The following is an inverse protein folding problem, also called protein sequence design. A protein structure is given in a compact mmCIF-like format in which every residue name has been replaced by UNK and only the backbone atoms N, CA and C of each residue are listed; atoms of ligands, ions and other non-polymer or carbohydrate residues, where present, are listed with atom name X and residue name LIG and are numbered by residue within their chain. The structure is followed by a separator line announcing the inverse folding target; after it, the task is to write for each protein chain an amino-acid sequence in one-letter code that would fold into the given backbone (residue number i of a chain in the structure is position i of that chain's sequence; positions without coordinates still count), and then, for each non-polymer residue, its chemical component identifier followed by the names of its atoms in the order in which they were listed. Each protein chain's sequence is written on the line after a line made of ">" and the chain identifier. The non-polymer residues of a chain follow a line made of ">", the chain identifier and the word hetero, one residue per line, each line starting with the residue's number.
data_IF_987550778391
#
_entry.id   IF_987550778391
#
_cell.length_a   1.000
_cell.length_b   1.000
_cell.length_c   1.000
_cell.angle_alpha   90.00
_cell.angle_beta   90.00
_cell.angle_gamma   90.00
#
_symmetry.space_group_name_H-M   'P 1'
#
loop_
_entity.id
_entity.type
_entity.pdbx_description
1 polymer ?
#
# COMPACT_ATOMS: atom_id res chain seq x y z
N UNK A 1 131.78 -15.66 -23.56
CA UNK A 1 131.74 -16.31 -22.74
C UNK A 1 131.61 -16.19 -21.25
N UNK A 2 130.68 -16.41 -20.53
CA UNK A 2 130.24 -15.84 -19.48
C UNK A 2 129.94 -16.76 -18.23
N UNK A 3 130.62 -17.70 -17.66
CA UNK A 3 130.48 -17.33 -16.11
C UNK A 3 130.37 -15.77 -15.44
N UNK A 4 128.80 -15.41 -15.24
CA UNK A 4 129.56 -14.36 -14.89
C UNK A 4 129.78 -14.20 -13.47
N UNK A 5 131.14 -14.39 -13.06
CA UNK A 5 131.72 -14.34 -11.92
C UNK A 5 131.32 -13.08 -11.12
N UNK A 6 130.92 -14.10 -9.84
CA UNK A 6 130.23 -13.31 -8.80
C UNK A 6 131.04 -12.40 -8.12
N UNK A 7 130.52 -11.02 -9.37
CA UNK A 7 131.37 -9.43 -8.88
C UNK A 7 131.30 -9.95 -7.03
N UNK A 8 132.44 -9.88 -6.52
CA UNK A 8 132.54 -9.92 -5.08
C UNK A 8 131.64 -8.56 -4.83
N UNK A 9 130.42 -8.72 -3.99
CA UNK A 9 129.95 -7.63 -3.30
C UNK A 9 130.75 -6.94 -1.93
N UNK A 10 131.83 -5.84 -1.97
CA UNK A 10 132.46 -5.26 -1.56
C UNK A 10 131.74 -5.10 -0.04
N UNK A 11 131.85 -5.94 0.49
CA UNK A 11 131.28 -5.54 2.00
C UNK A 11 132.01 -4.30 2.73
N UNK A 12 130.96 -3.17 2.46
CA UNK A 12 131.70 -1.97 3.13
C UNK A 12 131.44 -1.91 4.56
N UNK A 13 132.67 -2.45 4.84
CA UNK A 13 132.96 -2.31 6.67
C UNK A 13 132.84 -1.30 7.36
N UNK A 14 132.22 -1.32 8.43
CA UNK A 14 132.81 0.49 9.30
C UNK A 14 134.10 0.71 8.98
N UNK A 15 134.66 0.38 9.21
CA UNK A 15 136.37 0.34 9.16
C UNK A 15 137.24 1.19 7.39
N UNK A 16 136.31 0.52 6.71
CA UNK A 16 136.57 1.07 5.35
C UNK A 16 135.85 2.35 5.11
N UNK A 17 134.77 2.84 5.70
CA UNK A 17 134.15 3.80 5.54
C UNK A 17 134.97 4.87 6.34
N UNK A 18 135.31 4.18 7.69
CA UNK A 18 135.97 5.40 8.59
C UNK A 18 137.47 5.87 8.33
N UNK A 19 138.12 4.55 7.24
CA UNK A 19 139.71 5.30 7.22
C UNK A 19 139.53 6.06 5.72
N UNK A 20 138.33 5.90 4.46
CA UNK A 20 137.95 6.78 3.67
C UNK A 20 137.47 8.04 4.24
N UNK A 21 136.68 8.65 5.48
CA UNK A 21 136.05 9.97 5.98
C UNK A 21 137.88 10.26 6.30
N UNK A 22 138.51 9.68 7.13
CA UNK A 22 139.81 10.51 7.72
C UNK A 22 140.54 10.83 6.54
N UNK A 23 141.20 10.14 5.03
CA UNK A 23 141.44 10.80 4.02
C UNK A 23 140.88 11.62 3.59
N UNK A 24 139.57 11.99 3.59
CA UNK A 24 138.77 13.25 3.40
C UNK A 24 139.28 13.92 4.06
N UNK A 25 139.74 14.36 5.14
CA UNK A 25 140.10 14.77 5.69
C UNK A 25 139.08 15.50 7.25
N UNK A 26 138.08 14.68 7.31
CA UNK A 26 136.98 14.45 8.21
C UNK A 26 137.85 14.22 9.41
N UNK A 27 137.70 15.10 11.08
CA UNK A 27 138.04 14.73 12.13
C UNK A 27 137.78 12.87 12.80
N UNK A 28 138.55 12.75 12.74
CA UNK A 28 138.90 11.38 13.60
C UNK A 28 137.98 11.28 14.60
N UNK A 29 136.99 11.89 14.99
CA UNK A 29 135.82 11.66 15.90
C UNK A 29 134.37 11.01 15.25
N UNK A 30 134.65 12.33 14.45
CA UNK A 30 132.96 12.40 13.37
C UNK A 30 133.20 11.97 12.39
N UNK A 31 134.41 11.05 11.81
CA UNK A 31 134.37 9.94 11.00
C UNK A 31 134.06 8.81 11.39
N UNK A 32 134.42 8.29 12.90
CA UNK A 32 134.35 7.08 13.53
C UNK A 32 132.13 6.85 13.77
N UNK A 33 132.20 8.33 13.90
CA UNK A 33 130.52 8.46 14.46
C UNK A 33 129.94 8.01 12.79
N UNK A 34 130.04 8.97 11.73
CA UNK A 34 129.60 8.33 10.11
C UNK A 34 129.93 7.13 10.19
N UNK A 35 130.84 6.60 10.09
CA UNK A 35 131.02 5.18 9.66
C UNK A 35 130.35 4.35 10.52
N UNK A 36 130.07 4.36 11.66
CA UNK A 36 129.65 3.47 12.63
C UNK A 36 127.77 3.82 12.31
N UNK A 37 127.24 4.89 11.92
CA UNK A 37 126.43 5.18 11.79
C UNK A 37 125.78 4.38 10.37
N UNK A 38 126.53 4.72 9.01
CA UNK A 38 126.72 4.11 7.91
C UNK A 38 126.70 2.77 7.86
N UNK A 39 127.86 1.94 8.43
CA UNK A 39 127.38 0.32 8.70
C UNK A 39 126.69 -0.10 9.59
N UNK A 40 125.52 0.15 10.53
CA UNK A 40 124.38 0.23 10.69
C UNK A 40 123.25 0.46 10.38
N UNK A 41 123.30 1.13 9.04
CA UNK A 41 122.26 1.89 8.09
C UNK A 41 120.90 2.41 8.98
N UNK A 42 121.94 3.92 9.80
CA UNK A 42 120.62 4.41 10.64
C UNK A 42 119.98 5.28 9.83
N UNK A 43 120.62 5.58 8.71
CA UNK A 43 119.96 6.75 7.66
C UNK A 43 118.68 5.89 7.00
N UNK A 44 119.11 5.12 6.41
CA UNK A 44 117.85 3.54 5.96
C UNK A 44 117.10 3.69 6.67
N UNK A 45 116.61 3.38 7.82
CA UNK A 45 116.49 3.13 9.33
C UNK A 45 114.97 4.77 9.32
N UNK A 46 115.86 5.40 9.76
CA UNK A 46 115.08 6.80 9.85
C UNK A 46 114.04 7.02 7.93
N UNK A 47 114.57 6.97 6.97
CA UNK A 47 113.84 7.10 6.38
C UNK A 47 112.49 6.47 5.87
N UNK A 48 112.55 4.55 6.39
CA UNK A 48 111.37 4.02 6.62
C UNK A 48 110.67 4.40 8.09
N UNK A 49 111.49 4.65 8.36
CA UNK A 49 110.59 5.19 10.07
C UNK A 49 109.57 6.58 9.76
N UNK A 50 110.64 7.43 8.75
CA UNK A 50 109.39 8.54 8.00
C UNK A 50 108.15 8.41 7.64
N UNK A 51 108.34 6.88 6.00
CA UNK A 51 107.33 6.88 5.66
C UNK A 51 106.38 6.28 6.24
N UNK A 52 106.45 5.55 7.05
CA UNK A 52 105.86 4.73 7.68
C UNK A 52 105.05 6.05 8.52
N UNK A 53 105.62 6.51 9.22
CA UNK A 53 104.87 7.76 10.20
C UNK A 53 103.59 8.64 8.87
N UNK A 54 104.13 8.61 8.01
CA UNK A 54 103.47 9.41 6.95
C UNK A 54 102.62 8.81 5.98
N UNK A 55 102.42 7.38 6.12
CA UNK A 55 101.52 6.30 6.36
C UNK A 55 100.56 6.23 6.91
N UNK A 56 100.57 5.95 8.10
CA UNK A 56 100.26 5.89 9.31
C UNK A 56 99.34 6.97 9.25
N UNK A 57 99.55 8.51 9.15
CA UNK A 57 99.15 9.51 9.57
C UNK A 57 98.15 9.81 8.10
N UNK A 58 98.51 9.45 7.13
CA UNK A 58 97.58 9.17 5.82
C UNK A 58 96.47 8.28 6.35
N UNK A 59 96.67 6.98 6.79
CA UNK A 59 95.44 6.35 6.95
C UNK A 59 94.59 6.60 7.82
N UNK A 60 95.11 7.25 9.08
CA UNK A 60 94.28 7.76 10.20
C UNK A 60 93.35 8.97 9.71
N UNK A 61 94.28 9.67 8.46
CA UNK A 61 93.08 11.08 8.26
C UNK A 61 91.84 10.55 7.35
N UNK A 62 92.52 9.63 6.10
CA UNK A 62 90.92 8.81 6.21
C UNK A 62 90.49 8.11 6.21
N UNK A 63 90.39 7.10 7.64
CA UNK A 63 89.58 6.79 8.68
C UNK A 63 88.65 7.91 8.83
N UNK A 64 89.34 8.84 9.75
CA UNK A 64 88.74 10.04 10.32
C UNK A 64 87.57 10.41 9.37
N UNK A 65 87.93 10.58 8.16
CA UNK A 65 86.85 11.67 6.82
C UNK A 65 86.15 10.53 6.91
N UNK A 66 86.39 9.06 6.09
CA UNK A 66 85.35 8.11 6.19
C UNK A 66 84.39 8.04 7.88
N UNK A 67 84.99 8.12 8.62
CA UNK A 67 84.13 7.72 9.84
C UNK A 67 82.71 8.97 9.81
N UNK A 68 83.17 10.41 9.66
CA UNK A 68 82.75 11.41 9.46
C UNK A 68 81.64 11.51 8.21
N UNK A 69 81.99 11.53 6.82
CA UNK A 69 81.16 11.00 6.06
C UNK A 69 79.99 10.06 6.47
N UNK A 70 80.23 9.00 7.20
CA UNK A 70 79.09 7.79 7.65
C UNK A 70 78.27 8.60 8.41
N UNK A 71 78.89 9.11 9.64
CA UNK A 71 78.05 10.00 10.43
C UNK A 71 77.05 11.06 9.94
N UNK A 72 77.23 11.64 8.87
CA UNK A 72 76.73 12.36 8.11
C UNK A 72 75.38 11.92 7.34
N UNK A 73 75.91 10.92 6.90
CA UNK A 73 74.87 10.34 5.81
C UNK A 73 73.88 9.64 7.07
N UNK A 74 74.33 8.95 7.98
CA UNK A 74 73.53 8.62 8.72
C UNK A 74 72.30 9.84 9.79
N UNK A 75 72.92 10.54 9.99
CA UNK A 75 72.20 11.84 10.25
C UNK A 75 71.52 12.47 9.09
N UNK A 76 71.74 12.53 7.97
CA UNK A 76 70.95 12.95 6.95
C UNK A 76 69.14 11.59 6.54
N UNK A 77 69.98 10.53 6.72
CA UNK A 77 68.77 9.53 6.49
C UNK A 77 68.07 9.54 8.14
N UNK A 78 68.82 9.87 8.95
CA UNK A 78 67.47 9.79 10.29
C UNK A 78 66.55 11.00 10.11
N UNK A 79 67.38 12.43 9.47
CA UNK A 79 66.53 12.97 9.15
C UNK A 79 65.03 13.43 8.24
N UNK A 80 65.60 12.46 7.09
CA UNK A 80 64.55 12.52 5.84
C UNK A 80 63.49 11.08 6.28
N UNK A 81 63.59 10.23 7.15
CA UNK A 81 62.79 9.09 7.90
C UNK A 81 61.81 9.89 8.92
N UNK A 82 62.17 10.65 9.11
CA UNK A 82 61.01 11.32 10.55
C UNK A 82 60.88 12.89 9.99
N UNK A 83 60.79 12.83 8.29
CA UNK A 83 60.14 14.06 7.22
C UNK A 83 59.08 12.91 6.29
N UNK A 84 59.67 11.80 6.47
CA UNK A 84 58.63 10.98 5.81
C UNK A 84 57.81 10.72 7.23
N UNK A 85 57.77 10.37 8.01
CA UNK A 85 57.11 10.28 9.05
C UNK A 85 55.82 11.48 9.29
N UNK A 86 56.19 11.86 9.19
CA UNK A 86 55.08 13.54 9.49
C UNK A 86 54.36 13.58 8.36
N UNK A 87 55.07 13.98 7.09
CA UNK A 87 54.39 13.52 5.71
C UNK A 87 53.09 12.74 5.73
N UNK A 88 53.42 11.44 6.55
CA UNK A 88 52.48 10.14 5.94
C UNK A 88 51.61 10.64 7.23
N UNK A 89 51.78 10.86 8.42
CA UNK A 89 50.72 11.32 9.82
C UNK A 89 50.06 12.99 9.00
N UNK A 90 50.37 13.80 8.19
CA UNK A 90 49.85 14.73 7.71
C UNK A 90 48.85 14.07 6.44
N UNK A 91 49.22 13.30 6.19
CA UNK A 91 47.93 12.48 4.59
C UNK A 91 47.11 11.78 5.67
N UNK A 92 47.54 10.99 6.07
CA UNK A 92 46.99 10.21 7.19
C UNK A 92 45.77 11.20 8.14
N UNK A 93 46.15 12.08 9.05
CA UNK A 93 45.17 13.05 9.24
C UNK A 93 43.90 14.02 8.50
N UNK A 94 43.94 14.20 6.97
CA UNK A 94 44.15 14.37 5.99
C UNK A 94 42.85 13.64 5.67
N UNK A 95 43.34 12.16 5.24
CA UNK A 95 42.14 11.68 4.58
C UNK A 95 41.35 10.82 5.84
N UNK A 96 41.49 10.85 6.99
CA UNK A 96 40.35 11.05 8.12
C UNK A 96 39.05 11.70 7.48
N UNK A 97 39.61 13.13 8.34
CA UNK A 97 38.99 14.40 8.11
C UNK A 97 37.76 14.67 6.86
N UNK A 98 38.92 13.76 5.48
CA UNK A 98 37.85 13.78 4.80
C UNK A 98 36.59 12.77 4.76
N UNK A 99 37.28 11.55 5.30
CA UNK A 99 36.60 10.54 5.44
C UNK A 99 35.46 11.18 6.88
N UNK A 100 35.02 11.19 7.51
CA UNK A 100 34.33 12.06 8.32
C UNK A 100 33.12 12.88 7.76
N UNK A 101 34.26 13.76 6.81
CA UNK A 101 33.78 15.11 6.36
C UNK A 101 32.13 13.80 5.40
N UNK A 102 32.74 13.36 4.40
CA UNK A 102 32.09 12.60 3.29
C UNK A 102 30.68 11.85 4.01
N UNK A 103 31.41 10.95 5.05
CA UNK A 103 29.70 10.61 6.45
C UNK A 103 29.59 11.15 7.04
N UNK A 104 29.60 12.63 7.34
CA UNK A 104 28.55 13.59 7.75
C UNK A 104 27.78 14.03 6.46
N UNK A 105 28.31 14.53 5.33
CA UNK A 105 27.25 14.64 4.25
C UNK A 105 26.22 13.62 4.14
N UNK A 106 26.71 12.74 3.78
CA UNK A 106 26.22 11.20 3.56
C UNK A 106 24.69 10.89 4.63
N UNK A 107 25.20 11.43 5.65
CA UNK A 107 24.04 10.92 7.12
C UNK A 107 23.02 12.20 6.19
N UNK A 108 23.39 13.21 6.32
CA UNK A 108 22.49 14.50 6.33
C UNK A 108 22.09 14.65 5.52
N UNK A 109 22.25 13.74 4.18
CA UNK A 109 22.09 13.58 2.80
C UNK A 109 20.29 12.43 2.70
N UNK A 110 20.85 11.14 4.04
CA UNK A 110 19.75 10.27 3.49
C UNK A 110 18.89 11.35 5.27
N UNK A 111 19.27 11.74 5.99
CA UNK A 111 18.04 12.08 6.93
C UNK A 111 16.75 13.40 6.38
N UNK A 112 17.90 14.24 5.01
CA UNK A 112 16.95 15.05 4.36
C UNK A 112 15.83 14.39 3.20
N UNK A 113 16.56 13.10 2.83
CA UNK A 113 15.47 11.67 2.12
C UNK A 113 14.26 11.57 2.72
N UNK A 114 15.12 10.95 3.95
CA UNK A 114 13.78 10.19 4.79
C UNK A 114 12.76 11.40 5.54
N UNK A 115 13.06 12.71 6.11
CA UNK A 115 11.98 13.55 6.07
C UNK A 115 11.33 13.63 4.80
N UNK A 116 11.88 14.04 3.59
CA UNK A 116 10.63 14.15 2.13
C UNK A 116 10.25 13.22 2.10
N UNK A 117 10.39 12.08 2.45
CA UNK A 117 10.03 10.67 2.12
C UNK A 117 8.56 10.56 3.08
N UNK A 118 8.89 10.64 4.49
CA UNK A 118 7.86 11.35 5.37
C UNK A 118 6.75 11.55 4.98
N UNK A 119 7.22 13.30 5.14
CA UNK A 119 6.27 14.28 4.57
C UNK A 119 5.33 13.92 3.58
N UNK A 120 6.16 13.07 2.38
CA UNK A 120 5.16 12.81 0.90
C UNK A 120 3.79 11.42 1.52
N UNK A 121 4.80 10.51 2.60
CA UNK A 121 3.65 9.57 3.22
C UNK A 121 2.20 10.54 3.81
N UNK A 122 2.86 10.95 4.75
CA UNK A 122 1.49 12.05 5.29
C UNK A 122 0.46 13.31 4.43
N UNK A 123 1.63 13.58 3.51
CA UNK A 123 0.13 14.06 2.53
C UNK A 123 -0.36 13.18 1.87
N UNK A 124 -0.07 11.89 1.18
CA UNK A 124 -0.42 10.96 0.89
C UNK A 124 -1.78 10.49 1.34
N UNK A 125 -1.53 10.31 2.86
CA UNK A 125 -2.35 9.80 3.87
C UNK A 125 -3.36 11.06 4.10
N UNK A 126 -3.27 11.72 3.82
CA UNK A 126 -4.14 13.03 4.30
C UNK A 126 -5.34 13.54 3.07
N UNK A 127 -4.59 13.05 2.07
CA UNK A 127 -5.07 13.16 0.57
C UNK A 127 -6.40 11.94 0.30
N UNK A 128 -5.92 10.75 0.88
CA UNK A 128 -6.66 9.78 0.45
C UNK A 128 -7.76 9.97 1.39
N UNK A 129 -7.95 10.07 2.80
CA UNK A 129 -8.64 10.60 4.29
C UNK A 129 -9.79 11.66 3.75
N UNK A 130 -9.28 12.37 2.69
CA UNK A 130 -10.10 13.75 2.44
C UNK A 130 -11.16 12.52 1.26
N UNK A 131 -10.38 12.21 0.17
CA UNK A 131 -11.37 11.12 -0.79
C UNK A 131 -12.24 10.12 0.00
N UNK A 132 -12.20 9.65 0.89
CA UNK A 132 -12.90 8.68 1.29
C UNK A 132 -14.29 9.52 2.19
N UNK A 133 -13.87 10.63 3.16
CA UNK A 133 -15.10 11.39 3.07
C UNK A 133 -15.97 11.79 2.01
N UNK A 134 -15.18 12.54 1.27
CA UNK A 134 -15.87 12.69 -0.12
C UNK A 134 -16.45 11.47 -0.53
N UNK A 135 -16.27 10.55 -0.74
CA UNK A 135 -17.09 9.12 -1.27
C UNK A 135 -18.45 9.42 -0.48
N UNK A 136 -17.78 9.22 1.23
CA UNK A 136 -19.14 8.66 1.98
C UNK A 136 -19.98 9.89 1.85
N UNK A 137 -19.64 11.23 1.69
CA UNK A 137 -20.44 11.84 1.87
C UNK A 137 -21.57 12.15 0.55
N UNK A 138 -20.99 11.75 -0.10
CA UNK A 138 -21.55 11.55 -1.91
C UNK A 138 -22.68 10.30 -1.76
N UNK A 139 -22.21 9.36 -1.19
CA UNK A 139 -23.19 7.78 -1.03
C UNK A 139 -23.81 8.05 -0.14
N UNK A 140 -24.24 8.93 0.87
CA UNK A 140 -25.14 9.42 1.95
C UNK A 140 -26.24 10.03 0.96
N UNK A 141 -25.78 11.26 0.47
CA UNK A 141 -26.76 11.66 -0.61
C UNK A 141 -27.24 10.91 -1.49
N UNK A 142 -26.62 9.81 -2.59
CA UNK A 142 -27.44 8.88 -3.14
C UNK A 142 -28.39 8.17 -2.27
N UNK A 143 -27.77 7.57 -1.22
CA UNK A 143 -28.78 6.59 -0.60
C UNK A 143 -30.22 7.47 -0.40
N UNK A 144 -29.78 8.65 0.30
CA UNK A 144 -31.19 9.56 1.22
C UNK A 144 -32.00 10.35 -1.11
N UNK A 145 -31.48 10.57 -1.59
CA UNK A 145 -32.27 10.22 -2.68
C UNK A 145 -33.18 8.86 -3.43
N UNK A 146 -32.04 8.09 -3.16
CA UNK A 146 -32.89 6.81 -3.22
C UNK A 146 -34.27 6.20 -2.42
N UNK A 147 -33.97 6.81 -1.08
CA UNK A 147 -35.00 6.82 -0.21
C UNK A 147 -36.27 7.66 -0.84
N UNK A 148 -36.03 9.00 -0.63
CA UNK A 148 -36.94 9.88 -1.00
C UNK A 148 -37.60 9.17 -2.44
N UNK A 149 -36.98 8.62 -3.28
CA UNK A 149 -37.36 7.98 -5.12
C UNK A 149 -38.39 6.45 -4.26
N UNK A 150 -38.21 6.22 -3.69
CA UNK A 150 -38.95 4.96 -2.59
C UNK A 150 -40.32 5.54 -2.64
N UNK A 151 -40.19 6.22 -1.37
CA UNK A 151 -41.42 7.02 -0.84
C UNK A 151 -42.21 7.25 -2.04
N UNK A 152 -41.69 8.43 -3.01
CA UNK A 152 -42.58 8.93 -4.04
C UNK A 152 -43.28 7.57 -4.79
N UNK A 153 -42.85 6.80 -5.51
CA UNK A 153 -43.55 5.72 -5.51
C UNK A 153 -44.72 4.60 -4.61
N UNK A 154 -43.88 4.36 -3.50
CA UNK A 154 -45.09 4.35 -2.35
C UNK A 154 -46.68 5.06 -2.43
N UNK A 155 -46.38 6.30 -2.35
CA UNK A 155 -47.51 7.14 -2.29
C UNK A 155 -48.14 7.04 -3.53
N UNK A 156 -47.86 6.76 -4.55
CA UNK A 156 -48.14 6.97 -6.19
C UNK A 156 -48.87 5.46 -6.18
N UNK A 157 -48.40 4.28 -5.55
CA UNK A 157 -48.89 3.09 -5.78
C UNK A 157 -50.20 3.20 -4.40
N UNK A 158 -50.36 3.92 -3.28
CA UNK A 158 -51.12 3.86 -2.47
C UNK A 158 -52.47 4.71 -2.79
N UNK A 159 -51.88 5.58 -3.76
CA UNK A 159 -53.44 6.72 -4.42
C UNK A 159 -53.71 5.72 -5.98
N UNK A 160 -53.16 4.80 -5.97
CA UNK A 160 -53.71 4.08 -7.32
C UNK A 160 -54.37 3.14 -6.51
N UNK A 161 -54.07 2.38 -4.92
CA UNK A 161 -55.21 1.52 -4.36
C UNK A 161 -56.26 2.14 -4.21
N UNK A 162 -56.32 3.02 -3.69
CA UNK A 162 -57.20 3.77 -3.06
C UNK A 162 -58.44 4.09 -4.26
N UNK A 163 -57.76 4.65 -5.66
CA UNK A 163 -58.70 5.15 -6.75
C UNK A 163 -59.34 3.60 -7.08
N UNK A 164 -58.53 2.32 -6.91
CA UNK A 164 -59.17 1.02 -7.22
C UNK A 164 -60.16 1.16 -6.71
N UNK A 165 -60.01 1.23 -5.31
CA UNK A 165 -61.08 0.74 -4.01
C UNK A 165 -62.55 1.52 -4.14
N UNK A 166 -61.94 2.72 -4.79
CA UNK A 166 -63.36 3.76 -4.54
C UNK A 166 -64.14 3.08 -5.76
N UNK A 167 -63.30 3.33 -7.33
CA UNK A 167 -64.15 2.59 -8.25
C UNK A 167 -65.01 1.49 -8.37
N UNK A 168 -64.27 0.50 -7.76
CA UNK A 168 -65.04 -0.66 -6.76
C UNK A 168 -66.36 -0.33 -6.23
N UNK A 169 -66.03 0.81 -5.16
CA UNK A 169 -67.20 1.03 -4.36
C UNK A 169 -68.38 1.19 -5.11
N UNK A 170 -67.94 1.98 -6.26
CA UNK A 170 -69.20 3.04 -6.66
C UNK A 170 -69.86 2.15 -7.33
N UNK A 171 -69.06 1.12 -8.25
CA UNK A 171 -69.63 -0.31 -9.31
C UNK A 171 -70.37 -0.61 -8.03
N UNK A 172 -70.14 -1.38 -6.88
CA UNK A 172 -70.88 -2.07 -5.98
C UNK A 172 -72.09 -1.82 -5.84
N UNK A 173 -71.93 0.23 -5.54
CA UNK A 173 -73.34 0.77 -4.80
C UNK A 173 -74.04 0.87 -6.45
N UNK A 174 -73.33 1.31 -7.64
CA UNK A 174 -74.70 1.27 -8.62
C UNK A 174 -75.12 -0.34 -8.60
N UNK A 175 -74.52 -1.43 -8.60
CA UNK A 175 -75.38 -2.68 -8.73
C UNK A 175 -76.18 -2.89 -8.01
N UNK A 176 -76.07 -2.73 -6.92
CA UNK A 176 -76.63 -2.44 -5.60
C UNK A 176 -78.54 -2.00 -5.79
N UNK A 177 -78.27 -0.52 -6.39
CA UNK A 177 -79.32 0.29 -6.70
C UNK A 177 -80.15 -0.41 -7.79
N UNK A 178 -79.26 -0.69 -8.36
CA UNK A 178 -80.62 -1.34 -10.29
C UNK A 178 -81.20 -2.49 -9.49
N UNK A 179 -80.29 -3.81 -8.79
CA UNK A 179 -80.89 -4.41 -8.45
C UNK A 179 -82.25 -4.20 -7.44
N UNK A 180 -82.04 -3.17 -6.54
CA UNK A 180 -83.31 -2.79 -5.43
C UNK A 180 -84.25 -2.12 -6.57
N UNK A 181 -84.07 -1.68 -7.50
CA UNK A 181 -85.24 -1.16 -8.97
C UNK A 181 -85.97 -2.53 -9.22
N UNK A 182 -84.92 -3.56 -9.85
CA UNK A 182 -85.38 -4.99 -10.34
C UNK A 182 -86.55 -5.51 -9.41
N UNK A 183 -85.51 -5.59 -8.00
CA UNK A 183 -86.77 -6.17 -7.43
C UNK A 183 -88.49 -5.28 -6.75
N UNK A 184 -88.17 -3.97 -6.88
CA UNK A 184 -89.34 -3.29 -6.82
C UNK A 184 -90.10 -3.77 -7.85
N UNK A 185 -89.53 -3.29 -9.11
CA UNK A 185 -90.64 -3.97 -10.29
C UNK A 185 -91.17 -4.71 -10.25
N UNK A 186 -90.57 -6.08 -9.97
CA UNK A 186 -91.16 -7.48 -9.74
C UNK A 186 -92.06 -7.53 -9.13
N UNK A 187 -91.43 -7.10 -7.57
CA UNK A 187 -92.99 -6.89 -6.77
C UNK A 187 -94.33 -6.09 -7.51
N UNK A 188 -94.25 -4.90 -8.00
CA UNK A 188 -95.03 -4.22 -8.70
C UNK A 188 -95.98 -5.13 -9.25
N UNK A 189 -95.07 -5.80 -10.44
CA UNK A 189 -95.66 -7.15 -11.49
C UNK A 189 -96.40 -8.39 -10.42
N UNK A 190 -95.68 -8.81 -9.26
CA UNK A 190 -96.60 -9.61 -8.77
C UNK A 190 -98.13 -8.80 -8.25
N UNK A 191 -98.11 -7.74 -7.63
CA UNK A 191 -99.29 -7.07 -7.10
C UNK A 191 -100.49 -6.84 -8.34
N UNK A 192 -99.86 -6.83 -9.42
CA UNK A 192 -100.46 -6.70 -10.26
C UNK A 192 -100.99 -7.89 -11.02
N UNK A 193 -100.27 -9.23 -11.20
CA UNK A 193 -100.55 -10.87 -10.91
C UNK A 193 -101.91 -10.87 -9.92
N UNK A 194 -101.87 -10.97 -8.68
CA UNK A 194 -102.49 -10.88 -7.63
C UNK A 194 -103.73 -9.94 -7.73
N UNK A 195 -103.75 -8.96 -8.22
CA UNK A 195 -105.12 -8.30 -8.52
C UNK A 195 -106.11 -8.50 -9.64
N UNK A 196 -104.99 -9.56 -10.38
CA UNK A 196 -105.79 -9.33 -11.85
C UNK A 196 -106.55 -11.16 -11.73
N UNK A 197 -105.93 -11.63 -10.33
CA UNK A 197 -106.37 -13.02 -10.17
C UNK A 197 -107.51 -12.99 -9.24
N UNK A 198 -107.27 -12.36 -8.19
CA UNK A 198 -108.79 -11.87 -7.74
C UNK A 198 -109.36 -11.26 -7.82
N UNK A 199 -109.48 -10.88 -9.35
CA UNK A 199 -110.72 -9.79 -10.02
C UNK A 199 -111.38 -11.15 -10.62
N UNK A 200 -110.87 -11.81 -11.52
CA UNK A 200 -111.41 -13.11 -12.39
C UNK A 200 -111.59 -14.43 -11.44
N UNK A 201 -111.43 -13.91 -10.23
CA UNK A 201 -111.66 -15.12 -8.78
C UNK A 201 -112.94 -14.94 -8.45
N UNK A 202 -113.45 -13.09 -8.37
CA UNK A 202 -114.47 -12.18 -7.94
C UNK A 202 -115.95 -12.41 -8.65
N UNK A 203 -114.92 -12.68 -10.43
CA UNK A 203 -115.88 -12.59 -11.16
C UNK A 203 -116.85 -14.12 -11.68
N UNK A 204 -115.96 -14.87 -11.19
CA UNK A 204 -116.54 -16.40 -11.53
C UNK A 204 -117.00 -16.71 -9.86
N UNK A 205 -116.96 -16.35 -9.13
CA UNK A 205 -117.67 -16.28 -7.91
C UNK A 205 -118.78 -15.50 -8.18
N UNK A 206 -119.14 -14.52 -8.73
CA UNK A 206 -120.60 -14.04 -8.92
C UNK A 206 -121.13 -14.83 -9.82
N UNK A 207 -120.45 -15.44 -11.12
CA UNK A 207 -121.10 -16.01 -11.74
C UNK A 207 -122.06 -17.58 -11.56
N UNK A 208 -120.93 -18.31 -10.35
CA UNK A 208 -121.58 -19.43 -9.54
C UNK A 208 -122.81 -18.87 -9.08
N UNK A 209 -122.51 -18.02 -8.60
CA UNK A 209 -123.90 -16.76 -7.30
C UNK A 209 -125.00 -16.78 -8.53
N UNK A 210 -124.96 -16.21 -9.70
CA UNK A 210 -125.82 -16.14 -10.35
C UNK A 210 -126.20 -17.88 -10.97
N UNK A 211 -126.01 -18.45 -11.04
CA UNK A 211 -126.01 -19.28 -11.68
C UNK A 211 -126.96 -20.34 -10.43
N UNK A 212 -126.27 -20.40 -9.32
CA UNK A 212 -127.14 -21.29 -8.25
C UNK A 212 -128.85 -19.93 -7.97
N UNK A 213 -128.85 -18.80 -8.10
CA UNK A 213 -130.03 -18.48 -7.97
C UNK A 213 -130.75 -18.83 -9.13
N UNK A 214 -130.30 -18.85 -10.36
CA UNK A 214 -130.97 -18.90 -11.37
C UNK A 214 -131.76 -20.90 -11.04
N UNK A 215 -130.75 -21.62 -10.63
CA UNK A 215 -130.94 -22.97 -10.16
C UNK A 215 -132.23 -23.22 -9.42
N UNK A 216 -132.16 -22.37 -7.82
CA UNK A 216 -133.01 -22.42 -6.95
C UNK A 216 -134.34 -21.62 -7.89
N UNK A 217 -134.28 -20.57 -8.43
CA UNK A 217 -135.88 -19.93 -9.02
C UNK A 217 -136.09 -21.34 -10.21
N UNK A 218 -135.71 -22.21 -10.49
CA UNK A 218 -136.08 -23.13 -11.11
C UNK A 218 -136.38 -24.03 -10.78
N UNK A 219 -135.65 -24.47 -9.75
CA UNK A 219 -136.56 -25.70 -8.81
C UNK A 219 -137.94 -24.99 -7.77
N UNK A 220 -138.00 -23.72 -7.58
CA UNK A 220 -139.03 -23.05 -6.99
C UNK A 220 -140.02 -23.48 -7.98
N UNK A 221 -139.77 -23.12 -9.43
CA UNK A 221 -141.01 -22.93 -10.78
C UNK A 221 -141.52 -24.47 -10.90
N UNK A 222 -140.80 -25.62 -10.98
CA UNK A 222 -140.78 -26.70 -10.60
C UNK A 222 -141.52 -27.23 -9.50
N UNK A 223 -141.23 -27.42 -8.35
CA UNK A 223 -141.99 -27.40 -7.28
C UNK A 223 -143.53 -26.88 -6.97
N UNK A 224 -143.62 -25.03 -7.55
CA UNK A 224 -144.79 -25.39 -7.77
C UNK A 224 -145.61 -25.59 -8.69
N UNK A 225 -145.06 -25.98 -10.06
CA UNK A 225 -145.76 -26.80 -11.01
C UNK A 225 -146.46 -28.04 -10.45
N UNK A 226 -145.54 -28.82 -9.48
CA UNK A 226 -145.68 -30.23 -9.74
C UNK A 226 -146.56 -29.97 -8.23
N UNK A 227 -146.76 -29.39 -7.32
CA UNK A 227 -147.53 -28.89 -5.82
C UNK A 227 -148.82 -28.49 -6.98
N UNK A 228 -149.11 -28.15 -7.82
CA UNK A 228 -149.94 -27.45 -8.40
C UNK A 228 -150.81 -28.35 -9.12
N UNK A 229 -150.11 -29.82 -9.65
CA UNK A 229 -150.68 -30.72 -10.61
C UNK A 229 -151.06 -31.60 -9.60
N UNK A 230 -150.34 -31.92 -8.11
CA UNK A 230 -150.60 -32.96 -7.15
C UNK A 230 -152.16 -31.94 -6.65
N UNK A 231 -152.12 -31.25 -6.19
CA UNK A 231 -154.03 -30.19 -6.16
C UNK A 231 -154.80 -30.77 -6.93
N UNK A 232 -154.59 -30.37 -8.58
CA UNK A 232 -155.30 -30.69 -9.61
C UNK A 232 -155.66 -32.00 -9.49
N UNK A 233 -154.97 -32.92 -9.52
CA UNK A 233 -155.75 -34.42 -9.20
C UNK A 233 -156.17 -34.74 -7.81
N UNK A 234 -155.97 -34.63 -6.62
CA UNK A 234 -155.95 -34.31 -5.70
C UNK A 234 -158.17 -34.11 -5.76
N UNK A 235 -158.31 -32.84 -6.17
CA UNK A 235 -159.39 -32.14 -6.58
C UNK A 235 -160.10 -33.34 -7.32
N UNK A 236 -159.34 -33.59 -8.61
CA UNK A 236 -160.10 -34.48 -9.69
C UNK A 236 -160.73 -35.79 -8.52
N UNK A 237 -159.39 -36.03 -7.83
CA UNK A 237 -160.16 -37.46 -7.09
C UNK A 237 -161.47 -36.80 -5.59
N UNK A 238 -161.26 -35.67 -4.93
CA UNK A 238 -162.38 -35.72 -4.63
C UNK A 238 -163.65 -34.86 -5.20
N UNK A 239 -163.45 -34.47 -6.53
CA UNK A 239 -164.64 -34.19 -7.42
C UNK A 239 -165.68 -35.71 -7.37
N UNK A 240 -164.88 -37.05 -8.18
CA UNK A 240 -165.19 -38.08 -8.23
C UNK A 240 -166.02 -38.93 -7.03
N UNK A 241 -165.22 -38.67 -5.65
CA UNK A 241 -165.48 -39.03 -4.64
C UNK A 241 -167.26 -38.41 -4.06
N UNK A 242 -167.72 -37.57 -4.77
CA UNK A 242 -168.39 -36.48 -3.73
C UNK A 242 -169.50 -36.34 -5.36
N UNK A 243 -169.43 -37.26 -6.10
CA UNK A 243 -170.45 -38.21 -7.13
C UNK A 243 -171.21 -39.14 -6.31
#
# INVERSE_FOLDING_TARGET
>A
MTTAAAIPQTVITRQMVFNELIKAGINKDIADDLAYRYYKNELTHKDIEYLKENFDIKLEKVESSLKADIEKVETNLKADIRNIDNKIDTVENNLNNKIDNVENNLNNKIDNVENNLNNKIDNIKNELKADIEKVKTNLKSDIKELDNKINTVENNLNNKIDNVENNLNNKIDNIKNELKADIKELDNKINTVENNLNNKIDSVKTEIKKDISNLEKNNKWIFSLTFALWLTVLGGFIALILK
#
